data_IF_422255257060
#
_entry.id   IF_422255257060
#
_cell.length_a   1.000
_cell.length_b   1.000
_cell.length_c   1.000
_cell.angle_alpha   90.00
_cell.angle_beta   90.00
_cell.angle_gamma   90.00
#
_symmetry.space_group_name_H-M   'P 1'
#
loop_
_entity.id
_entity.type
_entity.pdbx_description
1 polymer ?
#
# COMPACT_ATOMS: atom_id res chain seq x y z
N UNK A 1 -13.84 11.24 -18.38
CA UNK A 1 -13.66 10.65 -17.08
C UNK A 1 -14.25 9.36 -16.75
N UNK A 2 -15.20 8.78 -17.10
CA UNK A 2 -15.97 7.40 -16.40
C UNK A 2 -15.12 6.18 -16.65
N UNK A 3 -13.28 6.39 -17.40
CA UNK A 3 -12.87 4.78 -17.87
C UNK A 3 -12.31 4.72 -16.71
N UNK A 4 -11.33 5.75 -15.86
CA UNK A 4 -10.90 5.53 -14.48
C UNK A 4 -11.41 5.14 -13.41
N UNK A 5 -12.49 5.62 -12.53
CA UNK A 5 -13.09 5.37 -11.53
C UNK A 5 -13.60 3.91 -11.94
N UNK A 6 -13.95 3.47 -13.40
CA UNK A 6 -14.62 2.00 -13.23
C UNK A 6 -13.37 1.07 -12.99
N UNK A 7 -11.97 1.35 -13.85
CA UNK A 7 -10.78 0.93 -13.72
C UNK A 7 -10.54 0.26 -12.18
N UNK A 8 -10.73 1.80 -11.22
CA UNK A 8 -10.57 1.81 -9.94
C UNK A 8 -11.20 0.80 -9.14
N UNK A 9 -12.57 1.23 -9.22
CA UNK A 9 -13.85 0.59 -8.79
C UNK A 9 -13.41 -1.22 -9.03
N UNK A 10 -13.10 -2.01 -10.27
CA UNK A 10 -12.84 -3.41 -10.41
C UNK A 10 -11.91 -3.81 -9.80
N UNK A 11 -10.47 -2.49 -9.59
CA UNK A 11 -9.33 -3.25 -8.58
C UNK A 11 -9.76 -3.30 -6.88
N UNK A 12 -10.44 -2.37 -6.58
CA UNK A 12 -11.30 -2.74 -5.27
C UNK A 12 -11.85 -4.04 -5.36
N UNK A 13 -12.63 -4.24 -6.22
CA UNK A 13 -13.49 -5.60 -6.13
C UNK A 13 -12.95 -6.97 -6.28
N UNK A 14 -12.05 -6.76 -7.05
CA UNK A 14 -10.68 -7.74 -7.03
C UNK A 14 -10.06 -7.84 -5.86
N UNK A 15 -9.48 -6.81 -5.07
CA UNK A 15 -8.90 -6.86 -3.62
C UNK A 15 -9.70 -7.40 -2.87
N UNK A 16 -10.98 -7.14 -2.70
CA UNK A 16 -12.31 -7.30 -1.54
C UNK A 16 -12.24 -8.80 -1.86
N UNK A 17 -12.29 -9.34 -3.03
CA UNK A 17 -12.77 -10.90 -3.66
C UNK A 17 -11.33 -11.52 -3.16
N UNK A 18 -10.13 -11.31 -3.35
CA UNK A 18 -9.27 -11.97 -2.75
C UNK A 18 -9.26 -12.48 -1.20
N UNK A 19 -9.40 -11.00 -0.76
CA UNK A 19 -8.92 -11.13 1.00
C UNK A 19 -10.43 -11.92 1.21
N UNK A 20 -11.64 -11.85 0.92
CA UNK A 20 -12.69 -12.87 1.22
C UNK A 20 -12.06 -14.68 0.92
N UNK A 21 -11.48 -14.88 -0.31
CA UNK A 21 -11.05 -15.79 -0.51
C UNK A 21 -10.10 -16.68 0.15
N UNK A 22 -8.96 -15.63 0.64
CA UNK A 22 -7.71 -15.83 1.47
C UNK A 22 -7.90 -15.38 3.14
N UNK A 23 -8.83 -16.43 3.47
CA UNK A 23 -8.53 -16.24 4.91
C UNK A 23 -7.45 -16.38 5.59
N UNK A 24 -7.15 -15.42 6.90
CA UNK A 24 -6.00 -15.36 7.34
C UNK A 24 -5.13 -16.88 7.79
N UNK A 25 -4.98 -17.79 7.51
CA UNK A 25 -4.31 -18.69 7.61
C UNK A 25 -2.60 -18.58 7.04
N UNK A 26 -1.61 -17.76 7.96
CA UNK A 26 -0.48 -17.37 8.13
C UNK A 26 0.87 -18.79 7.55
N UNK A 27 -0.12 -19.69 7.55
CA UNK A 27 0.85 -20.77 6.79
C UNK A 27 1.02 -21.09 5.55
N UNK A 28 -0.13 -20.25 4.87
CA UNK A 28 -0.34 -20.95 3.38
C UNK A 28 -0.22 -19.76 2.76
N UNK A 29 0.62 -19.67 1.09
CA UNK A 29 0.52 -18.81 0.23
C UNK A 29 -1.10 -18.85 0.13
N UNK A 30 -1.14 -17.15 -0.49
CA UNK A 30 -2.29 -16.76 -1.34
C UNK A 30 -2.81 -17.05 -2.56
N UNK A 31 -3.83 -17.27 -2.74
CA UNK A 31 -3.82 -17.86 -4.32
C UNK A 31 -4.92 -16.61 -4.74
N UNK A 32 -3.96 -15.63 -5.50
CA UNK A 32 -4.57 -14.23 -6.07
C UNK A 32 -5.02 -15.01 -7.33
N UNK A 33 -6.08 -13.80 -7.97
CA UNK A 33 -6.31 -14.34 -9.60
C UNK A 33 -5.72 -13.51 -10.62
N UNK A 34 -4.26 -14.23 -10.87
CA UNK A 34 -3.18 -13.56 -11.27
C UNK A 34 -3.67 -13.01 -12.91
N UNK A 35 -4.71 -13.36 -13.28
CA UNK A 35 -4.99 -13.07 -14.60
C UNK A 35 -5.42 -11.49 -14.81
N UNK A 36 -6.48 -11.77 -13.49
CA UNK A 36 -7.11 -10.16 -13.42
C UNK A 36 -6.76 -9.08 -12.64
N UNK A 37 -5.11 -9.02 -11.77
CA UNK A 37 -4.20 -8.71 -11.40
C UNK A 37 -3.13 -7.96 -12.46
N UNK A 38 -2.85 -9.16 -13.27
CA UNK A 38 -2.07 -9.02 -14.32
C UNK A 38 -2.77 -7.49 -15.50
N UNK A 39 -4.07 -7.69 -15.73
CA UNK A 39 -4.54 -7.18 -16.46
C UNK A 39 -4.81 -5.84 -15.88
N UNK A 40 -5.42 -5.56 -14.78
CA UNK A 40 -5.59 -4.53 -13.78
C UNK A 40 -4.12 -3.50 -14.09
N UNK A 41 -3.01 -4.44 -13.77
CA UNK A 41 -1.97 -3.60 -13.56
C UNK A 41 -1.41 -3.40 -14.66
N UNK A 42 -1.88 -3.84 -16.24
CA UNK A 42 -0.90 -3.37 -17.15
C UNK A 42 -2.43 -1.82 -17.93
N UNK A 43 -3.38 -2.14 -17.76
CA UNK A 43 -4.31 -1.02 -17.29
C UNK A 43 -4.23 0.42 -16.44
N UNK A 44 -4.04 -0.14 -15.45
CA UNK A 44 -4.11 1.46 -14.32
C UNK A 44 -2.51 1.97 -14.72
N UNK A 45 -1.35 1.09 -15.25
CA UNK A 45 0.16 1.26 -15.18
C UNK A 45 0.11 3.26 -15.57
N UNK A 46 -0.42 3.47 -17.29
CA UNK A 46 -0.11 4.68 -17.69
C UNK A 46 -1.02 5.60 -17.00
N UNK A 47 -2.19 5.28 -16.12
CA UNK A 47 -2.62 6.32 -15.14
C UNK A 47 -1.47 6.32 -13.95
N UNK A 48 -0.95 5.74 -13.33
CA UNK A 48 -0.14 5.64 -11.86
C UNK A 48 1.18 6.82 -12.73
N UNK A 49 1.62 6.16 -13.78
CA UNK A 49 2.96 7.18 -14.38
C UNK A 49 2.35 8.39 -14.90
N UNK A 50 1.04 8.59 -14.86
CA UNK A 50 0.33 10.62 -15.32
C UNK A 50 0.21 10.94 -13.78
N UNK A 51 0.56 10.04 -13.11
CA UNK A 51 0.37 11.02 -11.45
C UNK A 51 -1.03 10.46 -10.42
N UNK A 52 -1.44 9.45 -11.27
CA UNK A 52 -2.93 9.43 -10.49
C UNK A 52 -2.75 8.69 -9.14
N UNK A 53 -2.74 9.20 -7.96
CA UNK A 53 -2.76 9.13 -6.44
C UNK A 53 -3.44 7.69 -6.36
N UNK A 54 -4.44 7.10 -6.63
CA UNK A 54 -5.47 5.79 -6.66
C UNK A 54 -4.47 4.49 -7.63
N UNK A 55 -4.01 4.85 -8.57
CA UNK A 55 -3.45 3.66 -9.38
C UNK A 55 -1.96 3.70 -8.87
N UNK A 56 -1.17 4.84 -8.66
CA UNK A 56 -0.41 4.18 -7.76
C UNK A 56 -0.14 3.75 -6.76
N UNK A 57 -1.07 3.85 -5.41
CA UNK A 57 -1.36 3.03 -4.41
C UNK A 57 -1.77 1.81 -4.54
N UNK A 58 -2.62 1.53 -5.95
CA UNK A 58 -2.85 0.12 -6.60
C UNK A 58 -1.94 -0.75 -6.96
N UNK A 59 -0.71 -0.25 -8.06
CA UNK A 59 0.57 -0.64 -8.52
C UNK A 59 1.04 -1.16 -7.10
N UNK A 60 1.42 -0.19 -6.28
CA UNK A 60 2.44 -0.60 -4.98
C UNK A 60 1.90 -1.84 -4.53
N UNK A 61 0.13 -2.20 -4.23
CA UNK A 61 -0.17 -2.91 -3.31
C UNK A 61 -0.20 -4.38 -4.24
N UNK A 62 -0.23 -4.20 -5.45
CA UNK A 62 -0.24 -5.54 -6.55
C UNK A 62 1.30 -5.91 -6.49
N UNK A 63 2.43 -5.17 -6.42
CA UNK A 63 3.70 -5.61 -6.65
C UNK A 63 4.10 -6.18 -4.98
N UNK A 64 3.96 -5.18 -3.96
CA UNK A 64 4.33 -6.05 -2.87
C UNK A 64 3.53 -7.03 -2.50
N UNK A 65 2.37 -7.54 -2.64
CA UNK A 65 1.42 -8.40 -2.27
C UNK A 65 1.75 -9.94 -3.33
N UNK A 66 2.25 -9.52 -4.60
CA UNK A 66 2.89 -10.67 -5.20
C UNK A 66 1.47 -10.53 -5.96
N UNK A 67 0.52 -10.21 -6.14
CA UNK A 67 -0.85 -10.41 -7.03
C UNK A 67 -0.67 -10.56 -8.18
N UNK A 68 0.17 -10.43 -9.15
CA UNK A 68 0.74 -10.99 -10.37
C UNK A 68 1.73 -12.30 -10.02
N UNK A 69 1.83 -12.78 -9.04
CA UNK A 69 2.88 -14.19 -9.11
C UNK A 69 1.99 -15.38 -8.81
N UNK A 70 2.17 -16.12 -9.40
CA UNK A 70 1.45 -17.72 -9.56
C UNK A 70 2.04 -18.67 -8.50
N UNK A 71 2.91 -17.92 -7.71
CA UNK A 71 3.52 -18.90 -6.02
C UNK A 71 4.14 -18.28 -5.57
N UNK A 72 4.72 -18.63 -4.25
CA UNK A 72 5.28 -17.75 -3.28
C UNK A 72 6.95 -17.80 -4.13
N UNK A 73 7.29 -18.63 -4.25
CA UNK A 73 8.91 -19.13 -5.19
C UNK A 73 8.66 -17.69 -6.13
N UNK A 74 7.97 -17.35 -7.06
CA UNK A 74 8.21 -16.65 -8.23
C UNK A 74 8.00 -15.13 -7.29
N UNK A 75 6.89 -14.77 -6.21
CA UNK A 75 7.26 -14.06 -5.55
C UNK A 75 8.25 -13.49 -4.57
N UNK A 76 8.64 -14.55 -3.86
CA UNK A 76 10.28 -14.59 -3.19
C UNK A 76 11.81 -14.37 -4.45
N UNK A 77 11.52 -14.56 -5.59
CA UNK A 77 13.13 -14.90 -6.39
C UNK A 77 12.82 -13.28 -6.83
N UNK A 78 11.44 -12.32 -7.13
CA UNK A 78 11.53 -10.51 -7.55
C UNK A 78 11.52 -10.50 -6.16
N UNK A 79 11.26 -10.35 -4.70
CA UNK A 79 10.64 -9.42 -3.75
C UNK A 79 11.64 -8.32 -3.80
N UNK A 80 12.95 -8.36 -4.03
CA UNK A 80 13.59 -6.76 -3.44
C UNK A 80 13.55 -6.39 -4.61
N UNK A 81 13.40 -6.63 -5.69
CA UNK A 81 12.78 -5.71 -7.22
C UNK A 81 11.43 -4.82 -6.58
N UNK A 82 10.57 -5.79 -6.55
CA UNK A 82 8.67 -5.28 -6.49
C UNK A 82 9.10 -4.52 -4.75
N UNK A 83 9.86 -4.89 -4.28
CA UNK A 83 9.23 -4.07 -2.73
C UNK A 83 10.41 -2.78 -2.94
N UNK A 84 11.29 -2.70 -4.09
CA UNK A 84 11.85 -1.08 -4.45
C UNK A 84 10.96 -0.30 -5.04
N UNK A 85 10.07 -1.36 -6.28
CA UNK A 85 9.31 -0.57 -6.57
C UNK A 85 8.28 -0.60 -6.09
N UNK A 86 7.17 -1.21 -5.43
CA UNK A 86 6.34 -0.82 -4.30
C UNK A 86 6.53 0.32 -3.68
N UNK A 87 7.69 0.67 -2.93
CA UNK A 87 8.45 1.73 -2.13
C UNK A 87 8.19 3.22 -3.02
N UNK A 88 8.65 3.16 -4.43
CA UNK A 88 8.12 4.09 -4.97
C UNK A 88 6.71 4.33 -5.26
N UNK A 89 6.16 3.87 -5.46
CA UNK A 89 4.87 3.82 -5.71
C UNK A 89 3.83 4.57 -4.70
N UNK A 90 4.59 3.91 -3.01
CA UNK A 90 3.60 4.75 -1.85
C UNK A 90 4.13 5.55 -1.89
N UNK A 91 5.89 6.39 -1.82
CA UNK A 91 6.45 7.72 -1.90
C UNK A 91 5.34 8.71 -2.88
N UNK A 92 5.17 8.04 -3.99
CA UNK A 92 4.32 9.14 -4.94
C UNK A 92 3.02 9.40 -4.34
N UNK A 93 2.63 8.20 -4.12
CA UNK A 93 1.15 8.12 -3.55
C UNK A 93 0.53 9.26 -2.18
N UNK A 94 1.68 8.85 -1.17
CA UNK A 94 1.74 9.17 0.04
C UNK A 94 1.95 10.64 -0.19
N UNK A 95 3.20 11.34 -0.75
CA UNK A 95 3.41 13.01 -1.26
C UNK A 95 2.04 13.51 -1.70
N UNK A 96 1.13 12.77 -2.76
CA UNK A 96 -0.43 13.77 -2.75
C UNK A 96 -1.41 13.28 -1.34
N UNK A 97 -1.19 12.78 -0.83
CA UNK A 97 -2.20 12.95 1.11
C UNK A 97 -2.29 11.56 0.96
N UNK A 98 -2.31 10.29 0.14
CA UNK A 98 -2.95 9.32 0.52
C UNK A 98 -2.47 8.22 1.50
N UNK A 99 -3.01 8.64 2.88
CA UNK A 99 -3.28 8.37 3.97
C UNK A 99 -2.58 6.35 4.19
N UNK A 100 -3.32 5.62 3.05
CA UNK A 100 -2.89 4.07 3.32
C UNK A 100 -1.71 3.71 2.81
N UNK A 101 -1.01 4.97 1.72
CA UNK A 101 -0.02 4.70 0.92
C UNK A 101 1.52 5.15 2.37
N UNK A 102 0.75 6.33 3.10
CA UNK A 102 1.65 6.57 3.92
C UNK A 102 1.91 5.30 4.92
N UNK A 103 0.94 4.64 5.44
CA UNK A 103 0.83 3.92 6.66
C UNK A 103 1.90 2.03 5.91
N UNK A 104 1.66 2.41 4.60
CA UNK A 104 2.70 0.98 3.99
C UNK A 104 3.64 1.27 4.20
N UNK A 105 4.38 2.47 3.49
CA UNK A 105 5.43 3.29 3.25
C UNK A 105 6.38 3.11 4.85
N UNK A 106 5.50 3.27 5.64
CA UNK A 106 6.09 3.88 7.22
C UNK A 106 6.18 1.94 7.50
N UNK A 107 5.56 1.03 7.45
CA UNK A 107 5.90 -0.34 7.79
C UNK A 107 6.45 -1.03 7.26
N UNK A 108 6.09 -1.09 5.56
CA UNK A 108 6.97 -2.09 4.62
C UNK A 108 7.65 -1.74 3.70
N UNK A 109 8.10 -0.12 3.08
CA UNK A 109 8.76 0.90 2.34
C UNK A 109 10.23 0.38 3.11
N UNK A 110 11.22 0.73 2.18
CA UNK A 110 12.90 0.64 1.99
C UNK A 110 13.44 1.80 1.36
N UNK A 111 14.66 1.98 2.10
CA UNK A 111 15.35 3.03 1.74
C UNK A 111 14.94 4.25 2.37
N UNK A 112 15.75 5.40 1.90
CA UNK A 112 15.72 6.32 2.87
C UNK A 112 14.29 7.67 3.34
N UNK A 113 13.70 7.35 2.22
CA UNK A 113 11.74 8.20 2.55
C UNK A 113 11.32 7.59 3.55
N UNK A 114 11.26 5.79 3.23
CA UNK A 114 10.70 5.42 4.21
C UNK A 114 11.25 5.21 5.47
N UNK A 115 12.64 5.41 6.09
CA UNK A 115 13.31 5.42 7.32
C UNK A 115 13.01 7.17 7.78
N UNK A 116 12.84 8.19 6.91
CA UNK A 116 12.21 9.34 7.26
C UNK A 116 11.09 9.21 7.61
N UNK A 117 9.84 8.63 6.91
CA UNK A 117 8.48 8.30 7.28
C UNK A 117 8.71 7.46 8.66
N UNK A 118 9.18 6.59 9.06
CA UNK A 118 9.23 5.75 9.83
C UNK A 118 9.55 6.72 11.19
N UNK A 119 10.78 7.69 11.15
CA UNK A 119 11.26 8.45 11.99
C UNK A 119 10.02 9.56 12.60
N UNK A 120 9.70 10.31 11.69
CA UNK A 120 8.56 11.22 12.00
C UNK A 120 6.81 10.58 12.51
N UNK A 121 7.05 8.95 12.34
CA UNK A 121 6.05 8.55 12.87
C UNK A 121 6.06 7.87 14.74
N UNK A 122 7.31 7.72 14.43
CA UNK A 122 8.18 7.97 16.42
C UNK A 122 7.81 8.83 17.02
N UNK A 123 8.41 9.65 16.62
CA UNK A 123 8.62 11.44 16.58
C UNK A 123 6.72 11.70 16.84
N UNK A 124 5.95 11.42 16.19
CA UNK A 124 4.41 11.24 16.53
C UNK A 124 3.80 11.30 17.05
N UNK A 125 4.00 9.58 17.44
CA UNK A 125 3.65 8.86 18.80
C UNK A 125 3.99 9.53 20.07
N UNK A 126 4.87 10.09 19.77
CA UNK A 126 5.69 10.10 21.20
C UNK A 126 4.93 11.83 21.97
N UNK A 127 4.76 12.43 20.91
CA UNK A 127 3.93 13.74 21.16
C UNK A 127 2.22 13.98 20.85
N UNK A 128 1.75 12.87 20.15
CA UNK A 128 0.46 12.55 20.05
C UNK A 128 -0.05 11.25 20.38
N UNK A 129 0.00 10.80 21.70
CA UNK A 129 -0.41 9.75 21.88
C UNK A 129 -1.44 9.33 22.32
N UNK A 130 -2.22 10.64 22.09
CA UNK A 130 -3.86 11.04 21.98
C UNK A 130 -4.78 10.52 20.93
N UNK A 131 -3.71 10.87 19.72
CA UNK A 131 -4.19 10.16 18.29
C UNK A 131 -4.01 8.92 18.39
N UNK A 132 -3.79 7.67 19.08
CA UNK A 132 -3.30 6.26 19.06
C UNK A 132 -4.73 5.32 19.93
N UNK A 133 -5.16 4.79 19.02
CA UNK A 133 -5.73 3.97 19.70
C UNK A 133 -5.21 2.73 20.52
N UNK A 134 -6.04 1.76 21.41
CA UNK A 134 -5.01 1.04 22.57
C UNK A 134 -6.23 -0.62 21.57
N UNK A 135 -5.74 -1.83 21.21
CA UNK A 135 -6.12 -3.34 21.02
C UNK A 135 -4.87 -3.93 21.87
N UNK A 136 -5.22 -4.49 22.65
CA UNK A 136 -4.80 -5.85 23.45
C UNK A 136 -3.56 -5.48 24.30
N UNK A 137 -2.97 -4.22 24.10
CA UNK A 137 -2.13 -3.68 24.91
C UNK A 137 -0.78 -3.61 24.04
N UNK A 138 -1.69 -3.15 22.46
CA UNK A 138 -0.89 -2.75 21.41
C UNK A 138 -1.32 -1.50 21.15
N UNK A 139 -0.92 -0.34 20.86
CA UNK A 139 -0.88 1.00 19.89
C UNK A 139 -2.00 0.25 18.54
N UNK A 140 -3.07 0.87 18.04
CA UNK A 140 -3.78 0.90 17.27
C UNK A 140 -3.55 2.25 16.33
N UNK A 141 -2.93 2.35 14.92
CA UNK A 141 -2.52 3.84 14.43
C UNK A 141 -3.99 3.65 13.49
N UNK A 142 -4.69 4.95 13.77
CA UNK A 142 -5.99 5.29 13.45
C UNK A 142 -6.07 5.95 12.10
N UNK A 143 -6.64 6.31 11.07
CA UNK A 143 -6.54 7.65 10.29
C UNK A 143 -6.21 8.84 10.62
N UNK A 144 -6.86 9.20 11.50
CA UNK A 144 -6.71 10.61 12.22
C UNK A 144 -5.16 10.65 12.47
N UNK A 145 -4.82 9.33 13.27
CA UNK A 145 -2.62 9.57 13.56
C UNK A 145 -1.89 10.10 11.97
N UNK A 146 -2.45 9.45 10.87
CA UNK A 146 -1.76 9.35 9.34
C UNK A 146 -2.13 10.52 8.68
N UNK A 147 -3.16 10.94 8.76
CA UNK A 147 -3.47 12.23 8.73
C UNK A 147 -2.20 13.42 9.32
N UNK A 148 -2.56 13.07 10.48
CA UNK A 148 -1.49 14.29 10.76
C UNK A 148 -0.13 14.15 10.64
N UNK A 149 0.41 12.74 10.62
CA UNK A 149 1.67 12.17 9.92
C UNK A 149 1.74 13.26 8.51
N UNK A 150 0.83 12.83 7.73
CA UNK A 150 0.80 13.33 6.47
C UNK A 150 1.28 14.81 6.57
N UNK A 151 0.52 15.28 6.99
CA UNK A 151 0.42 17.40 7.37
C UNK A 151 2.03 17.50 7.86
N UNK A 152 2.51 16.75 8.72
CA UNK A 152 3.85 16.85 9.29
C UNK A 152 4.49 16.39 8.27
N UNK A 153 5.00 15.52 7.53
CA UNK A 153 5.89 14.54 6.32
C UNK A 153 5.89 15.85 5.13
N UNK A 154 4.63 15.76 4.59
CA UNK A 154 4.74 16.19 2.97
C UNK A 154 3.75 17.13 3.10
N UNK A 155 2.70 17.94 4.16
CA UNK A 155 2.06 19.62 3.84
C UNK A 155 0.60 18.98 3.44
N UNK A 156 0.48 17.65 3.46
CA UNK A 156 -0.88 17.81 2.83
C UNK A 156 -1.82 17.62 3.47
#
# INVERSE_FOLDING_TARGET
>A
MDNLQALYDRYQAAIQSHAESNPADMESWHQPDVVEFSELQHLMLPHAESGDMHCQYAMATILWGGLCCESEDDWMAGYPVRIKEATRWWIAAATQGHVYALDNLVTSGIGPEAERAREASRVLEQERGDLLGASHGMPVYGPDFFAELSRRFYGK
#
